data_IF_022806308556
#
_entry.id   IF_022806308556
#
_cell.length_a   1.000
_cell.length_b   1.000
_cell.length_c   1.000
_cell.angle_alpha   90.00
_cell.angle_beta   90.00
_cell.angle_gamma   90.00
#
_symmetry.space_group_name_H-M   'P 1'
#
loop_
_entity.id
_entity.type
_entity.pdbx_description
1 polymer ?
#
# COMPACT_ATOMS: atom_id res chain seq x y z
N UNK A 1 6.71 23.52 30.10
CA UNK A 1 7.53 23.83 31.19
C UNK A 1 9.16 24.10 31.16
N UNK A 2 8.69 25.51 30.88
CA UNK A 2 10.82 26.15 30.49
C UNK A 2 11.48 26.57 31.77
N UNK A 3 12.47 26.14 31.69
CA UNK A 3 13.52 26.36 32.96
C UNK A 3 13.88 27.75 32.76
N UNK A 4 14.05 28.51 33.72
CA UNK A 4 14.58 30.39 33.51
C UNK A 4 16.26 29.96 33.64
N UNK A 5 16.83 30.58 32.27
CA UNK A 5 18.52 30.54 32.28
C UNK A 5 18.93 31.46 33.58
N UNK A 6 19.46 31.20 34.15
CA UNK A 6 20.56 31.87 35.13
C UNK A 6 21.65 32.82 34.80
N UNK A 7 21.01 33.99 34.36
CA UNK A 7 22.24 35.29 34.76
C UNK A 7 23.62 35.05 35.08
N UNK A 8 24.33 34.80 34.06
CA UNK A 8 25.77 35.21 34.48
C UNK A 8 26.62 36.71 34.39
N UNK A 9 26.38 36.91 35.24
CA UNK A 9 27.17 38.44 35.47
C UNK A 9 28.63 38.55 34.66
N UNK A 10 29.09 38.51 33.96
CA UNK A 10 30.55 38.51 33.62
C UNK A 10 31.53 40.02 34.15
N UNK A 11 32.22 39.76 35.10
CA UNK A 11 32.48 40.34 35.40
C UNK A 11 33.64 41.31 34.51
N UNK A 12 33.56 42.59 34.19
CA UNK A 12 34.27 43.44 33.12
C UNK A 12 35.56 43.28 33.94
N UNK A 13 36.54 42.54 34.03
CA UNK A 13 38.40 42.73 34.83
C UNK A 13 38.69 44.03 33.25
N UNK A 14 39.26 44.92 34.00
CA UNK A 14 40.00 45.83 32.98
C UNK A 14 41.46 45.11 33.22
N UNK A 15 41.71 45.27 31.65
CA UNK A 15 43.54 44.77 31.70
C UNK A 15 44.43 45.63 31.96
N UNK A 16 45.32 45.12 33.23
CA UNK A 16 46.00 45.72 33.48
C UNK A 16 47.20 46.12 32.13
N UNK A 17 47.94 47.33 32.37
CA UNK A 17 48.61 47.86 31.38
C UNK A 17 50.15 46.96 31.38
N UNK A 18 50.53 46.14 30.65
CA UNK A 18 51.43 45.14 29.70
C UNK A 18 52.51 45.91 29.47
N UNK A 19 53.50 46.53 30.59
CA UNK A 19 54.83 46.88 30.42
C UNK A 19 55.85 45.68 29.19
N UNK A 20 55.45 45.93 27.72
CA UNK A 20 56.46 45.31 26.85
C UNK A 20 58.06 45.18 27.32
N UNK A 21 58.10 44.73 28.65
CA UNK A 21 60.01 44.33 28.77
C UNK A 21 60.97 44.02 27.18
N UNK A 22 62.01 44.69 27.02
CA UNK A 22 62.33 43.87 25.54
C UNK A 22 62.81 42.81 25.77
N UNK A 23 62.28 41.70 25.66
CA UNK A 23 62.43 40.45 25.48
C UNK A 23 62.88 39.90 23.69
N UNK A 24 64.44 39.54 23.87
CA UNK A 24 65.38 39.36 22.72
C UNK A 24 64.32 38.17 22.71
N UNK A 25 63.53 38.26 21.26
CA UNK A 25 62.78 36.92 20.64
C UNK A 25 64.39 35.84 20.66
N UNK A 26 63.97 35.04 20.84
CA UNK A 26 65.06 33.53 20.36
C UNK A 26 64.27 33.29 18.86
N UNK A 27 65.66 33.18 18.04
CA UNK A 27 65.86 33.26 16.58
C UNK A 27 65.21 31.88 16.61
N UNK A 28 64.87 30.73 17.41
CA UNK A 28 64.28 29.50 16.99
C UNK A 28 62.85 29.36 17.49
N UNK A 29 62.10 30.61 18.05
CA UNK A 29 60.98 30.63 18.65
C UNK A 29 60.15 31.54 17.39
N UNK A 30 61.61 32.62 16.41
CA UNK A 30 60.87 33.01 15.25
C UNK A 30 60.37 31.88 14.13
N UNK A 31 61.63 30.58 13.86
CA UNK A 31 61.40 29.59 13.40
C UNK A 31 59.85 28.43 13.51
N UNK A 32 59.51 28.32 14.76
CA UNK A 32 59.03 27.44 14.98
C UNK A 32 57.12 28.25 14.52
N UNK A 33 57.12 29.75 14.75
CA UNK A 33 55.68 30.67 14.46
C UNK A 33 56.13 30.73 13.23
N UNK A 34 57.23 31.08 12.69
CA UNK A 34 57.20 30.35 10.74
C UNK A 34 56.60 29.12 10.26
N UNK A 35 56.87 27.93 11.29
CA UNK A 35 56.34 26.61 10.41
C UNK A 35 55.47 26.30 10.98
N UNK A 36 54.28 26.95 11.95
CA UNK A 36 53.16 27.22 12.49
C UNK A 36 52.45 28.04 11.34
N UNK A 37 52.32 29.15 11.35
CA UNK A 37 51.93 30.12 9.94
C UNK A 37 52.30 29.28 8.63
N UNK A 38 52.76 27.99 8.45
CA UNK A 38 52.95 27.64 6.97
C UNK A 38 51.85 26.26 7.13
N UNK A 39 51.78 25.69 8.00
CA UNK A 39 51.02 24.61 8.41
C UNK A 39 49.43 24.75 8.65
N UNK A 40 49.49 26.19 9.09
CA UNK A 40 47.90 26.82 8.83
C UNK A 40 47.91 27.70 7.57
N UNK A 41 48.80 27.61 6.74
CA UNK A 41 48.37 28.17 5.55
C UNK A 41 47.85 27.27 4.59
N UNK A 42 48.76 26.34 4.98
CA UNK A 42 48.21 25.11 3.44
C UNK A 42 46.85 24.30 4.01
N UNK A 43 46.79 24.16 5.39
CA UNK A 43 45.57 23.98 6.34
C UNK A 43 44.36 24.46 5.69
N UNK A 44 44.35 25.91 5.64
CA UNK A 44 43.32 26.98 5.38
C UNK A 44 43.11 26.74 3.77
N UNK A 45 44.11 26.39 3.27
CA UNK A 45 43.79 26.18 1.70
C UNK A 45 43.16 24.41 1.26
N UNK A 46 43.40 23.38 2.32
CA UNK A 46 42.66 22.19 1.73
C UNK A 46 41.40 22.58 2.52
N UNK A 47 41.41 23.28 3.55
CA UNK A 47 39.68 23.43 4.11
C UNK A 47 38.86 24.27 3.15
N UNK A 48 39.35 25.12 2.25
CA UNK A 48 38.96 26.14 1.40
C UNK A 48 38.01 25.28 -0.06
N UNK A 49 39.83 24.23 -0.38
CA UNK A 49 39.43 22.87 -1.03
C UNK A 49 38.05 22.35 -1.29
N UNK A 50 38.23 21.37 0.15
CA UNK A 50 37.25 20.97 0.91
C UNK A 50 35.36 21.30 0.60
N UNK A 51 35.44 22.97 1.03
CA UNK A 51 34.25 23.74 1.18
C UNK A 51 33.79 23.67 0.00
N UNK A 52 34.55 23.85 -1.12
CA UNK A 52 33.99 24.19 -2.68
C UNK A 52 33.36 22.56 -3.29
N UNK A 53 34.22 21.76 -2.51
CA UNK A 53 33.69 19.89 -3.41
C UNK A 53 32.35 20.22 -2.57
N UNK A 54 32.40 20.06 -1.08
CA UNK A 54 30.86 20.07 -0.72
C UNK A 54 30.10 20.67 -1.06
N UNK A 55 30.53 22.09 -1.32
CA UNK A 55 29.24 23.13 -2.07
C UNK A 55 28.55 22.76 -3.63
N UNK A 56 29.54 21.92 -4.24
CA UNK A 56 29.87 21.40 -5.67
C UNK A 56 28.67 20.46 -5.58
N UNK A 57 28.78 18.98 -4.59
CA UNK A 57 28.25 17.73 -4.07
C UNK A 57 26.66 18.21 -3.21
N UNK A 58 26.35 18.93 -2.84
CA UNK A 58 25.40 19.80 -2.04
C UNK A 58 24.53 20.10 -3.41
N UNK A 59 25.12 21.02 -4.35
CA UNK A 59 24.25 21.72 -5.75
C UNK A 59 23.98 20.12 -6.31
N UNK A 60 25.00 19.86 -6.75
CA UNK A 60 24.52 18.41 -7.54
C UNK A 60 23.63 17.60 -7.38
N UNK A 61 23.27 17.01 -5.72
CA UNK A 61 22.40 16.56 -5.05
C UNK A 61 21.13 17.16 -5.09
N UNK A 62 21.18 18.58 -5.05
CA UNK A 62 19.57 18.93 -4.58
C UNK A 62 18.84 19.22 -6.10
N UNK A 63 20.04 19.43 -7.56
CA UNK A 63 19.40 18.93 -8.25
C UNK A 63 18.64 17.41 -9.09
N UNK A 64 19.48 16.58 -8.06
CA UNK A 64 19.22 15.19 -8.23
C UNK A 64 17.87 14.97 -7.94
N UNK A 65 17.56 15.64 -6.30
CA UNK A 65 16.22 15.25 -5.47
C UNK A 65 15.36 16.11 -6.33
N UNK A 66 15.56 17.76 -6.73
CA UNK A 66 14.16 18.38 -7.83
C UNK A 66 13.79 17.18 -8.74
N UNK A 67 14.92 16.51 -9.49
CA UNK A 67 14.42 15.96 -10.66
C UNK A 67 14.11 14.64 -9.97
N UNK A 68 13.80 14.22 -9.00
CA UNK A 68 13.30 13.09 -8.64
C UNK A 68 11.68 13.19 -8.36
N UNK A 69 11.82 14.64 -7.27
CA UNK A 69 10.20 14.85 -7.14
C UNK A 69 9.11 15.66 -8.56
N UNK A 70 10.07 15.96 -9.07
CA UNK A 70 9.35 15.91 -10.76
C UNK A 70 8.80 15.10 -11.06
N UNK A 71 9.42 14.05 -10.77
CA UNK A 71 9.34 12.16 -11.53
C UNK A 71 7.42 12.43 -10.64
N UNK A 72 8.04 12.30 -9.15
CA UNK A 72 7.45 11.73 -8.21
C UNK A 72 5.62 12.52 -8.78
N UNK A 73 6.04 13.63 -8.95
CA UNK A 73 4.54 14.25 -8.75
C UNK A 73 4.15 14.07 -10.44
N UNK A 74 5.15 13.65 -11.45
CA UNK A 74 4.10 13.20 -12.37
C UNK A 74 3.43 12.09 -12.81
N UNK A 75 4.18 11.10 -11.72
CA UNK A 75 3.39 9.75 -11.66
C UNK A 75 2.10 9.90 -10.52
N UNK A 76 2.32 10.15 -9.47
CA UNK A 76 1.38 11.16 -8.99
C UNK A 76 0.26 11.52 -10.00
N UNK A 77 0.07 11.86 -10.40
CA UNK A 77 -0.92 12.35 -11.69
C UNK A 77 -1.43 11.29 -12.55
N UNK A 78 -0.53 10.29 -13.04
CA UNK A 78 -0.75 9.78 -13.61
C UNK A 78 -1.73 7.89 -13.28
N UNK A 79 -1.12 8.12 -11.80
CA UNK A 79 -2.03 7.25 -10.82
C UNK A 79 -3.37 7.66 -10.64
N UNK A 80 -3.20 9.05 -10.35
CA UNK A 80 -4.54 9.88 -9.95
C UNK A 80 -6.02 9.37 -11.32
N UNK A 81 -5.47 9.59 -12.68
CA UNK A 81 -6.11 9.16 -13.82
C UNK A 81 -6.25 8.00 -13.68
N UNK A 82 -5.49 6.80 -13.60
CA UNK A 82 -6.20 5.63 -13.62
C UNK A 82 -6.83 4.99 -12.44
N UNK A 83 -6.87 5.70 -11.43
CA UNK A 83 -7.93 5.22 -10.18
C UNK A 83 -9.51 6.24 -10.34
N UNK A 84 -9.30 7.25 -10.84
CA UNK A 84 -10.43 7.75 -11.53
C UNK A 84 -10.76 7.11 -13.06
N UNK A 85 -10.33 6.80 -13.84
CA UNK A 85 -10.51 5.83 -15.00
C UNK A 85 -11.15 4.49 -14.45
N UNK A 86 -10.46 3.86 -13.73
CA UNK A 86 -10.81 2.64 -12.70
C UNK A 86 -12.72 2.66 -12.34
N UNK A 87 -12.70 4.10 -11.68
CA UNK A 87 -13.86 4.22 -10.79
C UNK A 87 -14.94 4.58 -12.33
N UNK A 88 -14.75 5.76 -12.99
CA UNK A 88 -15.57 5.85 -13.75
C UNK A 88 -16.08 4.77 -14.71
N UNK A 89 -14.93 3.78 -15.20
CA UNK A 89 -15.27 2.10 -15.71
C UNK A 89 -16.58 1.70 -14.68
N UNK A 90 -16.33 1.43 -13.42
CA UNK A 90 -16.70 0.70 -12.08
C UNK A 90 -18.43 1.70 -12.45
N UNK A 91 -18.35 2.71 -12.91
CA UNK A 91 -19.92 3.31 -12.68
C UNK A 91 -20.35 3.71 -13.85
N UNK A 92 -19.83 3.24 -15.12
CA UNK A 92 -20.40 3.35 -16.53
C UNK A 92 -20.66 1.85 -16.64
N UNK A 93 -20.49 0.59 -15.66
CA UNK A 93 -21.22 -0.69 -15.53
C UNK A 93 -22.16 -0.35 -14.42
N UNK A 94 -23.17 -0.64 -14.10
CA UNK A 94 -23.88 0.16 -12.86
C UNK A 94 -23.64 -1.11 -12.25
N UNK A 95 -22.71 -2.36 -12.10
CA UNK A 95 -22.56 -3.39 -11.26
C UNK A 95 -21.70 -3.02 -10.34
N UNK A 96 -22.71 -2.47 -8.76
CA UNK A 96 -21.85 -3.17 -7.71
C UNK A 96 -21.24 -4.52 -8.09
N UNK A 97 -19.47 -4.74 -7.15
CA UNK A 97 -19.30 -5.82 -7.01
C UNK A 97 -19.88 -6.95 -6.27
N UNK A 98 -20.07 -7.76 -6.89
CA UNK A 98 -21.13 -9.22 -6.53
C UNK A 98 -20.70 -9.31 -4.84
N UNK A 99 -19.29 -9.64 -4.48
CA UNK A 99 -19.09 -9.21 -3.17
C UNK A 99 -19.32 -8.26 -2.58
N UNK A 100 -20.01 -6.95 -2.60
CA UNK A 100 -20.43 -6.50 -1.65
C UNK A 100 -21.81 -5.85 -1.65
N UNK A 101 -22.70 -6.46 -3.46
CA UNK A 101 -24.00 -6.74 -2.76
C UNK A 101 -24.40 -7.83 -1.96
N UNK A 102 -23.09 -8.93 -1.69
CA UNK A 102 -23.81 -10.30 -1.14
C UNK A 102 -23.53 -9.73 0.28
N UNK A 103 -22.31 -8.89 0.84
CA UNK A 103 -22.12 -8.25 2.03
C UNK A 103 -23.70 -7.33 2.57
N UNK A 104 -24.01 -6.99 1.77
CA UNK A 104 -25.27 -6.20 2.13
C UNK A 104 -26.61 -7.05 2.13
N UNK A 105 -26.64 -8.07 1.38
CA UNK A 105 -27.55 -9.17 1.40
C UNK A 105 -27.82 -9.43 2.10
N UNK A 106 -26.45 -10.79 3.11
CA UNK A 106 -26.35 -11.21 4.01
C UNK A 106 -26.89 -10.52 5.42
N UNK A 107 -25.86 -9.43 5.25
CA UNK A 107 -26.35 -8.23 6.34
C UNK A 107 -28.02 -8.26 6.70
N UNK A 108 -29.28 -8.16 5.72
CA UNK A 108 -30.22 -8.06 5.37
C UNK A 108 -30.83 -9.11 5.95
N UNK A 109 -30.20 -10.47 5.77
CA UNK A 109 -30.72 -11.82 5.61
C UNK A 109 -30.55 -12.25 7.10
N UNK A 110 -29.13 -11.99 7.17
CA UNK A 110 -29.24 -12.29 8.65
C UNK A 110 -29.90 -11.50 10.23
N UNK A 111 -30.67 -10.13 9.70
CA UNK A 111 -31.12 -9.26 10.45
C UNK A 111 -33.19 -10.10 10.16
N UNK A 112 -33.74 -10.31 9.01
CA UNK A 112 -34.95 -10.85 8.52
C UNK A 112 -35.28 -12.16 9.11
N UNK A 113 -34.34 -13.07 8.99
CA UNK A 113 -34.96 -14.59 9.46
C UNK A 113 -33.16 -14.85 10.05
N UNK A 114 -33.50 -14.46 11.52
CA UNK A 114 -32.73 -14.78 12.69
C UNK A 114 -32.34 -16.07 12.59
N UNK A 115 -33.33 -16.82 12.55
CA UNK A 115 -33.48 -18.55 12.66
C UNK A 115 -33.27 -18.86 11.21
N UNK A 116 -32.89 -18.70 10.42
CA UNK A 116 -32.21 -19.34 9.96
C UNK A 116 -31.22 -20.25 9.80
N UNK A 117 -30.58 -21.77 9.36
CA UNK A 117 -29.53 -21.80 9.15
C UNK A 117 -28.91 -22.26 8.04
N UNK A 118 -27.31 -22.66 7.83
CA UNK A 118 -26.89 -23.16 6.96
C UNK A 118 -27.65 -24.27 5.82
N UNK A 119 -28.02 -25.08 6.62
CA UNK A 119 -29.13 -26.26 6.12
C UNK A 119 -29.99 -25.89 5.32
N UNK A 120 -30.85 -24.97 6.42
CA UNK A 120 -32.10 -24.67 6.09
C UNK A 120 -32.22 -23.76 5.07
N UNK A 121 -31.35 -23.03 4.38
CA UNK A 121 -30.89 -22.06 3.38
C UNK A 121 -30.20 -23.08 2.10
N UNK A 122 -29.73 -24.44 2.34
CA UNK A 122 -29.72 -25.19 1.13
C UNK A 122 -31.41 -26.32 0.98
N UNK A 123 -32.10 -26.34 1.97
CA UNK A 123 -33.54 -26.66 1.62
C UNK A 123 -34.34 -25.55 0.75
N UNK A 124 -34.37 -24.60 1.23
CA UNK A 124 -34.85 -23.57 0.02
C UNK A 124 -33.76 -22.95 -1.28
N UNK A 125 -32.91 -23.92 -1.19
CA UNK A 125 -32.11 -23.76 -2.52
C UNK A 125 -32.49 -25.20 -3.48
N UNK A 126 -33.10 -26.36 -2.82
CA UNK A 126 -33.58 -27.04 -3.58
C UNK A 126 -34.36 -26.97 -4.06
N UNK A 127 -35.30 -25.85 -3.46
CA UNK A 127 -36.87 -25.08 -4.32
C UNK A 127 -36.72 -24.49 -5.09
N UNK A 128 -35.64 -23.11 -5.26
CA UNK A 128 -35.38 -22.79 -6.21
C UNK A 128 -34.59 -23.64 -7.84
N UNK A 129 -34.21 -24.39 -7.70
CA UNK A 129 -33.51 -25.22 -8.57
C UNK A 129 -34.75 -25.88 -9.14
N UNK A 130 -35.44 -26.61 -8.27
CA UNK A 130 -37.12 -27.17 -9.29
C UNK A 130 -37.32 -25.98 -10.23
N UNK A 131 -37.66 -24.99 -9.43
CA UNK A 131 -38.48 -23.38 -10.18
C UNK A 131 -37.46 -23.45 -11.70
N UNK A 132 -36.39 -23.51 -11.36
CA UNK A 132 -34.93 -23.35 -12.39
C UNK A 132 -35.94 -24.40 -13.65
N UNK A 133 -35.58 -25.69 -12.66
CA UNK A 133 -35.64 -26.88 -13.93
C UNK A 133 -37.44 -26.98 -14.58
N UNK A 134 -38.20 -26.47 -13.97
CA UNK A 134 -39.74 -26.27 -14.50
C UNK A 134 -39.55 -25.01 -15.57
N UNK A 135 -38.87 -23.82 -15.10
CA UNK A 135 -38.30 -23.05 -16.20
C UNK A 135 -38.05 -23.60 -18.24
N UNK A 136 -36.82 -24.50 -17.39
CA UNK A 136 -36.11 -25.64 -18.39
C UNK A 136 -36.96 -25.82 -19.26
N UNK A 137 -38.04 -27.00 -18.67
CA UNK A 137 -38.83 -27.42 -19.32
C UNK A 137 -39.78 -26.94 -20.25
N UNK A 138 -40.38 -25.87 -19.90
CA UNK A 138 -41.42 -24.97 -19.87
C UNK A 138 -40.30 -23.91 -21.42
N UNK A 139 -39.04 -23.88 -21.07
CA UNK A 139 -38.67 -23.08 -22.70
C UNK A 139 -38.34 -21.53 -22.29
N UNK A 140 -38.28 -21.22 -20.65
CA UNK A 140 -38.92 -19.96 -20.10
C UNK A 140 -37.35 -19.69 -20.00
N UNK A 141 -36.76 -18.62 -20.17
CA UNK A 141 -35.85 -18.29 -20.10
C UNK A 141 -35.41 -17.27 -18.35
N UNK A 142 -35.70 -17.36 -17.44
CA UNK A 142 -35.48 -16.22 -16.74
C UNK A 142 -34.68 -16.16 -15.41
N UNK A 143 -33.99 -15.02 -15.28
CA UNK A 143 -32.04 -14.99 -14.90
C UNK A 143 -32.74 -14.76 -13.38
N UNK A 144 -34.19 -14.07 -12.91
CA UNK A 144 -34.45 -13.96 -11.71
C UNK A 144 -33.83 -15.15 -10.33
N UNK A 145 -34.88 -16.45 -11.12
CA UNK A 145 -34.75 -17.81 -10.26
C UNK A 145 -32.77 -18.50 -10.54
N UNK A 146 -32.15 -17.86 -11.52
CA UNK A 146 -30.78 -18.71 -10.90
C UNK A 146 -30.39 -17.54 -10.09
N UNK A 147 -30.21 -16.19 -10.05
CA UNK A 147 -30.07 -15.14 -9.03
C UNK A 147 -31.14 -16.11 -7.44
N UNK A 148 -32.01 -15.98 -7.23
CA UNK A 148 -32.75 -16.75 -5.92
C UNK A 148 -32.05 -18.18 -5.72
N UNK A 149 -31.55 -18.63 -6.55
CA UNK A 149 -30.91 -20.22 -6.21
C UNK A 149 -29.53 -19.86 -5.72
N UNK A 150 -28.51 -18.65 -6.59
CA UNK A 150 -27.13 -18.12 -6.12
C UNK A 150 -27.51 -17.41 -4.89
N UNK A 151 -28.64 -16.79 -4.20
CA UNK A 151 -28.75 -16.07 -2.90
C UNK A 151 -29.24 -17.10 -2.24
N UNK A 152 -29.49 -18.35 -1.98
CA UNK A 152 -29.76 -18.94 -0.78
C UNK A 152 -28.18 -20.04 -1.14
N UNK A 153 -27.63 -20.26 -1.86
CA UNK A 153 -26.11 -20.87 -1.91
C UNK A 153 -25.26 -19.67 -1.07
N UNK A 154 -25.44 -18.67 -1.41
CA UNK A 154 -24.63 -17.61 -0.12
C UNK A 154 -24.53 -17.13 0.76
N UNK A 155 -26.47 -17.51 1.04
CA UNK A 155 -27.07 -18.03 2.45
C UNK A 155 -26.48 -18.65 3.10
N UNK A 156 -26.20 -20.03 2.79
CA UNK A 156 -26.07 -20.88 3.61
C UNK A 156 -24.77 -20.91 3.30
N UNK A 157 -23.67 -20.38 2.96
CA UNK A 157 -22.10 -20.20 2.70
C UNK A 157 -21.80 -19.29 4.02
N UNK A 158 -22.66 -18.29 4.22
CA UNK A 158 -22.37 -17.21 4.71
C UNK A 158 -22.47 -17.49 6.34
N UNK A 159 -23.64 -18.00 6.51
CA UNK A 159 -24.32 -18.63 7.88
C UNK A 159 -23.56 -19.55 8.11
N UNK A 160 -22.88 -20.42 7.08
CA UNK A 160 -21.49 -20.93 7.57
C UNK A 160 -20.00 -20.78 8.03
N UNK A 161 -19.96 -19.40 8.07
CA UNK A 161 -18.80 -18.64 8.19
C UNK A 161 -17.77 -18.37 6.80
N UNK A 162 -18.35 -18.96 5.45
CA UNK A 162 -18.15 -18.65 4.33
C UNK A 162 -17.71 -17.62 3.57
N UNK A 163 -16.77 -16.76 3.34
CA UNK A 163 -17.14 -15.70 2.71
C UNK A 163 -17.53 -15.63 1.09
N UNK A 164 -17.71 -14.68 0.29
CA UNK A 164 -17.95 -14.73 -1.35
C UNK A 164 -16.50 -14.55 -2.13
N UNK A 165 -15.80 -14.11 -1.22
CA UNK A 165 -13.87 -13.96 -1.66
C UNK A 165 -13.26 -14.92 -1.41
N UNK A 166 -13.51 -16.17 -0.38
CA UNK A 166 -13.09 -16.88 -0.17
C UNK A 166 -13.85 -18.59 -1.79
N UNK A 167 -15.24 -18.19 -1.57
CA UNK A 167 -15.64 -19.14 -2.61
C UNK A 167 -15.13 -18.97 -4.02
N UNK A 168 -14.81 -17.53 -4.34
CA UNK A 168 -14.22 -17.11 -5.53
C UNK A 168 -12.69 -17.20 -5.73
N UNK A 169 -12.50 -17.34 -4.82
CA UNK A 169 -11.06 -17.69 -5.05
C UNK A 169 -11.04 -19.47 -4.65
N UNK A 170 -11.87 -20.09 -4.48
CA UNK A 170 -11.91 -21.65 -4.05
C UNK A 170 -11.99 -22.11 -5.76
N UNK A 171 -13.43 -20.93 -6.45
CA UNK A 171 -14.01 -21.18 -7.75
C UNK A 171 -12.22 -21.09 -8.70
N UNK A 172 -11.58 -20.23 -8.64
CA UNK A 172 -10.56 -20.28 -9.58
C UNK A 172 -9.49 -21.33 -9.57
N UNK A 173 -9.05 -21.70 -8.45
CA UNK A 173 -8.15 -22.61 -8.26
C UNK A 173 -8.87 -24.01 -8.82
N UNK A 174 -10.25 -24.45 -8.79
CA UNK A 174 -11.09 -25.83 -8.94
C UNK A 174 -10.98 -25.68 -10.42
N UNK A 175 -11.32 -24.35 -11.33
CA UNK A 175 -11.00 -24.00 -12.55
C UNK A 175 -10.14 -24.34 -13.32
N UNK A 176 -9.00 -24.36 -12.66
CA UNK A 176 -7.65 -24.48 -13.31
C UNK A 176 -6.81 -26.09 -12.76
N UNK A 177 -7.48 -27.00 -11.85
CA UNK A 177 -7.25 -27.67 -11.60
C UNK A 177 -8.50 -29.01 -12.86
N UNK A 178 -9.94 -28.17 -13.15
CA UNK A 178 -10.77 -28.88 -13.86
C UNK A 178 -10.69 -28.82 -15.46
N UNK A 179 -9.90 -27.99 -15.89
CA UNK A 179 -8.92 -27.45 -16.96
C UNK A 179 -7.98 -28.81 -17.15
N UNK A 180 -7.38 -28.98 -16.67
CA UNK A 180 -6.33 -30.24 -16.74
C UNK A 180 -6.59 -31.14 -16.61
N UNK A 181 -7.97 -31.68 -16.25
CA UNK A 181 -8.41 -33.24 -16.38
C UNK A 181 -9.01 -33.61 -17.75
N UNK A 182 -8.78 -34.94 -17.33
CA UNK A 182 -9.72 -35.69 -18.62
C UNK A 182 -11.25 -36.09 -18.03
N UNK A 183 -11.68 -35.80 -19.17
CA UNK A 183 -13.28 -35.96 -18.80
C UNK A 183 -13.73 -37.04 -20.09
N UNK A 184 -14.88 -37.62 -19.53
CA UNK A 184 -15.64 -39.02 -20.04
C UNK A 184 -17.03 -37.80 -20.06
N UNK A 185 -18.22 -38.58 -20.94
CA UNK A 185 -19.17 -38.39 -20.93
C UNK A 185 -19.98 -39.84 -20.62
N UNK A 186 -21.32 -39.49 -19.35
CA UNK A 186 -21.62 -40.67 -19.18
C UNK A 186 -22.84 -40.52 -20.04
N UNK A 187 -23.80 -41.32 -19.50
CA UNK A 187 -24.74 -41.82 -20.74
C UNK A 187 -26.69 -41.03 -20.40
N UNK A 188 -26.26 -40.36 -19.19
CA UNK A 188 -27.50 -39.03 -18.54
C UNK A 188 -27.12 -37.80 -18.99
N UNK A 189 -25.89 -37.39 -19.96
CA UNK A 189 -25.60 -36.51 -20.29
C UNK A 189 -24.36 -35.92 -19.44
N UNK A 190 -24.12 -36.25 -18.28
CA UNK A 190 -23.37 -35.49 -17.18
C UNK A 190 -21.90 -35.97 -17.90
N UNK A 191 -21.19 -35.03 -17.09
CA UNK A 191 -19.63 -35.27 -17.53
C UNK A 191 -18.67 -35.89 -16.15
N UNK A 192 -17.43 -36.92 -15.89
CA UNK A 192 -17.13 -37.15 -14.58
C UNK A 192 -15.52 -37.30 -15.14
N UNK A 193 -14.95 -36.95 -14.34
CA UNK A 193 -13.23 -36.88 -14.47
C UNK A 193 -12.56 -38.35 -14.37
N UNK A 194 -12.29 -38.68 -15.36
CA UNK A 194 -11.49 -39.78 -15.41
C UNK A 194 -10.25 -40.19 -14.18
N UNK A 195 -10.47 -41.09 -13.10
CA UNK A 195 -9.62 -41.43 -12.04
C UNK A 195 -8.45 -42.07 -12.82
N UNK A 196 -7.47 -41.35 -12.77
CA UNK A 196 -5.74 -42.82 -12.97
C UNK A 196 -6.08 -43.72 -11.99
#
# INVERSE_FOLDING_TARGET
MSKPFKNLSIGVVQPEPYELTDQKVSASALVRIADAVESMSSNYVQMQRDLDYYKKANRDQQKTLESRDNVIRSLKGVVTRLKNQRMKQSTRIGTKHLADMETERLAWSLKTFADATPISSLRKLESEIAEIEKNIEGGIKDPEEYADAMMCLLDSAGRDGITVAEILSAFEIKLDKNKLRKWRKNPDDSYSHVKD
#
